data_IF_499604994681
#
_entry.id   IF_499604994681
#
_cell.length_a   1.000
_cell.length_b   1.000
_cell.length_c   1.000
_cell.angle_alpha   90.00
_cell.angle_beta   90.00
_cell.angle_gamma   90.00
#
_symmetry.space_group_name_H-M   'P 1'
#
loop_
_entity.id
_entity.type
_entity.pdbx_description
1 polymer ?
#
# COMPACT_ATOMS: atom_id res chain seq x y z
N UNK A 1 8.32 24.61 -3.18
CA UNK A 1 8.12 23.53 -2.30
C UNK A 1 6.97 22.88 -2.50
N UNK A 2 6.71 21.59 -2.53
CA UNK A 2 5.78 20.66 -2.99
C UNK A 2 4.71 20.54 -1.64
N UNK A 3 3.26 20.75 -1.45
CA UNK A 3 2.33 20.29 -0.70
C UNK A 3 1.13 20.04 -1.17
N UNK A 4 0.63 18.57 -1.06
CA UNK A 4 -0.82 18.58 -1.40
C UNK A 4 -0.68 17.18 -1.84
N UNK A 5 -1.85 16.79 -2.04
CA UNK A 5 -2.31 15.55 -2.54
C UNK A 5 -2.13 15.41 -3.75
N UNK A 6 -1.92 13.88 -4.30
CA UNK A 6 -1.40 13.66 -5.37
C UNK A 6 -2.57 12.60 -5.66
N UNK A 7 -2.72 13.14 -7.09
CA UNK A 7 -3.98 12.58 -7.89
C UNK A 7 -3.40 11.57 -8.86
N UNK A 8 -4.11 10.81 -10.14
CA UNK A 8 -3.62 10.23 -11.03
C UNK A 8 -4.65 9.23 -11.44
N UNK A 9 -5.17 9.53 -12.94
CA UNK A 9 -5.90 7.81 -13.35
C UNK A 9 -5.55 6.63 -13.20
N UNK A 10 -6.62 5.41 -12.88
CA UNK A 10 -5.81 4.30 -12.93
C UNK A 10 -5.71 4.43 -11.33
N UNK A 11 -5.58 4.92 -10.62
CA UNK A 11 -5.75 4.67 -8.87
C UNK A 11 -7.06 4.24 -7.99
N UNK A 12 -7.13 3.49 -7.41
CA UNK A 12 -7.79 2.82 -6.91
C UNK A 12 -9.32 3.59 -6.38
N UNK A 13 -10.47 3.55 -6.40
CA UNK A 13 -11.21 4.28 -5.92
C UNK A 13 -11.20 4.46 -4.14
N UNK A 14 -11.08 5.97 -3.37
CA UNK A 14 -11.50 6.41 -2.33
C UNK A 14 -12.59 5.92 -1.58
N UNK A 15 -12.38 5.31 -0.32
CA UNK A 15 -13.24 4.95 0.49
C UNK A 15 -13.81 5.51 1.70
N UNK A 16 -13.34 7.09 1.37
CA UNK A 16 -13.79 7.86 2.39
C UNK A 16 -13.60 9.26 1.74
N UNK A 17 -13.30 10.19 2.95
CA UNK A 17 -13.21 11.51 2.26
C UNK A 17 -11.10 11.99 2.78
N UNK A 18 -10.62 10.43 2.17
CA UNK A 18 -8.98 11.10 1.98
C UNK A 18 -8.14 11.63 1.09
N UNK A 19 -7.11 11.54 1.22
CA UNK A 19 -6.14 11.46 -0.44
C UNK A 19 -5.74 9.85 -0.11
N UNK A 20 -5.08 9.92 -1.79
CA UNK A 20 -4.30 8.46 -1.91
C UNK A 20 -2.58 8.63 -0.92
N UNK A 21 -2.18 9.77 -1.65
CA UNK A 21 -0.76 10.37 -0.69
C UNK A 21 -0.88 12.00 -1.07
N UNK A 22 -0.41 11.88 0.06
CA UNK A 22 -0.13 13.68 0.51
C UNK A 22 1.69 14.16 0.50
N UNK A 23 1.95 14.66 -0.46
CA UNK A 23 2.87 15.09 -0.65
C UNK A 23 3.69 16.13 0.31
N UNK A 24 4.57 16.30 1.21
CA UNK A 24 5.45 17.12 1.88
C UNK A 24 6.26 17.55 2.13
N UNK A 25 7.19 18.02 1.20
CA UNK A 25 8.67 18.52 0.78
C UNK A 25 9.06 17.18 -0.05
N UNK A 26 9.87 16.68 0.75
CA UNK A 26 11.21 15.37 0.09
C UNK A 26 10.34 14.14 0.88
N UNK A 27 8.95 14.47 1.27
CA UNK A 27 8.86 12.89 1.70
C UNK A 27 6.92 12.91 1.16
N UNK A 28 6.47 11.91 0.65
CA UNK A 28 5.59 11.20 0.35
C UNK A 28 4.80 10.48 1.47
N UNK A 29 3.38 10.90 2.24
CA UNK A 29 2.79 9.87 2.78
C UNK A 29 1.85 9.09 2.22
N UNK A 30 1.91 7.97 1.80
CA UNK A 30 0.53 7.10 1.54
C UNK A 30 -0.32 6.57 2.27
N UNK A 31 -1.82 6.39 2.13
CA UNK A 31 -2.72 6.01 2.85
C UNK A 31 -2.65 4.65 2.55
N UNK A 32 -3.26 3.91 3.85
CA UNK A 32 -3.29 2.62 3.76
C UNK A 32 -3.98 2.01 2.09
N UNK A 33 -3.32 0.94 1.72
CA UNK A 33 -4.10 0.63 0.16
C UNK A 33 -4.38 -0.68 0.66
N UNK A 34 -6.00 -1.03 0.52
CA UNK A 34 -6.50 -2.17 0.42
C UNK A 34 -6.32 -3.11 -0.38
N UNK A 35 -6.19 -4.51 -0.45
CA UNK A 35 -6.53 -5.46 -1.99
C UNK A 35 -7.49 -5.16 -2.66
N UNK A 36 -7.98 -3.98 -3.07
CA UNK A 36 -9.26 -4.07 -4.09
C UNK A 36 -8.36 -3.91 -5.82
N UNK A 37 -9.19 -4.73 -6.08
CA UNK A 37 -9.05 -4.38 -7.42
C UNK A 37 -9.52 -2.92 -8.14
N UNK A 38 -8.98 -1.98 -8.55
CA UNK A 38 -9.08 -0.44 -9.31
C UNK A 38 -10.21 -0.63 -10.51
N UNK A 39 -10.41 -1.65 -10.86
CA UNK A 39 -11.72 -1.98 -11.78
C UNK A 39 -12.55 -2.47 -11.59
N UNK A 40 -12.76 -2.89 -10.57
CA UNK A 40 -13.72 -3.97 -9.75
C UNK A 40 -14.30 -3.43 -8.36
N UNK A 41 -13.59 -2.58 -7.81
CA UNK A 41 -13.60 -1.91 -6.68
C UNK A 41 -14.10 -3.36 -5.49
N UNK A 42 -13.39 -4.89 -5.64
CA UNK A 42 -13.76 -5.73 -5.05
C UNK A 42 -12.42 -6.66 -4.73
N UNK A 43 -12.34 -7.31 -3.88
CA UNK A 43 -10.82 -8.53 -3.62
C UNK A 43 -11.20 -9.04 -4.78
N UNK A 44 -9.85 -9.55 -5.44
CA UNK A 44 -9.52 -10.68 -6.37
C UNK A 44 -10.13 -11.78 -5.65
N UNK A 45 -10.15 -12.89 -6.28
CA UNK A 45 -10.30 -14.14 -6.03
C UNK A 45 -8.89 -15.07 -6.09
N UNK A 46 -8.54 -15.69 -4.89
CA UNK A 46 -7.46 -16.44 -4.76
C UNK A 46 -7.25 -16.14 -3.52
N UNK A 47 -7.92 -16.16 -2.45
CA UNK A 47 -7.18 -15.95 -0.83
C UNK A 47 -6.34 -14.56 -0.66
N UNK A 48 -5.66 -14.86 0.58
CA UNK A 48 -5.03 -14.14 0.76
C UNK A 48 -4.33 -13.62 -0.14
N UNK A 49 -3.29 -14.48 -0.83
CA UNK A 49 -1.94 -13.88 -1.61
C UNK A 49 -2.64 -13.27 -2.76
N UNK A 50 -3.78 -13.41 -3.28
CA UNK A 50 -4.24 -12.66 -4.51
C UNK A 50 -4.34 -11.25 -3.77
N UNK A 51 -5.23 -11.18 -2.62
CA UNK A 51 -5.25 -9.64 -1.82
C UNK A 51 -4.24 -9.24 -1.62
N UNK A 52 -3.37 -9.84 -0.88
CA UNK A 52 -2.41 -8.75 -0.58
C UNK A 52 -1.44 -8.21 -1.76
N UNK A 53 -0.95 -9.18 -2.52
CA UNK A 53 -0.83 -8.85 -4.07
C UNK A 53 -1.26 -7.51 -4.70
N UNK A 54 -2.34 -7.68 -4.75
CA UNK A 54 -3.07 -6.25 -5.06
C UNK A 54 -3.14 -5.00 -4.42
N UNK A 55 -2.95 -5.32 -3.28
CA UNK A 55 -2.31 -4.42 -2.13
C UNK A 55 -1.34 -3.92 -2.47
N UNK A 56 -0.15 -4.56 -2.24
CA UNK A 56 1.34 -4.34 -2.87
C UNK A 56 1.70 -3.23 -3.83
N UNK A 57 0.34 -3.96 -5.04
CA UNK A 57 0.30 -3.17 -6.54
C UNK A 57 -0.51 -1.87 -6.70
N UNK A 58 -1.54 -1.87 -5.26
CA UNK A 58 -2.04 -0.29 -5.41
C UNK A 58 -0.93 0.10 -4.89
N UNK A 59 -0.24 0.22 -4.04
CA UNK A 59 1.19 0.75 -3.43
C UNK A 59 2.00 1.51 -3.95
N UNK A 60 1.98 0.55 -5.13
CA UNK A 60 2.91 0.65 -6.19
C UNK A 60 2.26 1.45 -7.00
N UNK A 61 1.13 1.37 -7.64
CA UNK A 61 0.49 2.64 -8.43
C UNK A 61 0.64 4.27 -8.24
N UNK A 62 0.30 3.98 -6.91
CA UNK A 62 0.47 5.38 -6.01
C UNK A 62 1.12 6.06 -6.36
N UNK A 63 2.83 5.14 -5.62
CA UNK A 63 3.98 5.71 -5.57
C UNK A 63 4.12 6.37 -6.66
N UNK A 64 4.18 5.04 -8.13
CA UNK A 64 4.68 5.96 -8.49
C UNK A 64 3.51 7.03 -9.55
N UNK A 65 2.88 6.77 -9.54
CA UNK A 65 1.97 8.47 -9.54
C UNK A 65 2.32 9.47 -9.51
N UNK A 66 3.22 9.87 -7.95
CA UNK A 66 3.52 10.59 -7.56
C UNK A 66 5.51 10.77 -8.06
N UNK A 67 6.07 9.79 -8.86
CA UNK A 67 6.82 10.13 -9.69
C UNK A 67 8.59 9.25 -9.21
N UNK A 68 7.64 8.70 -8.01
CA UNK A 68 8.75 7.79 -7.10
C UNK A 68 8.88 6.29 -7.68
N UNK A 69 9.12 5.35 -7.14
CA UNK A 69 9.47 3.82 -7.06
C UNK A 69 9.36 3.12 -5.67
N UNK A 70 8.96 1.90 -5.40
CA UNK A 70 9.13 1.42 -4.28
C UNK A 70 10.41 1.27 -3.69
N UNK A 71 11.58 1.53 -4.65
CA UNK A 71 12.95 1.25 -4.14
C UNK A 71 12.92 2.64 -3.14
N UNK A 72 12.00 3.48 -3.39
CA UNK A 72 12.17 4.85 -2.40
C UNK A 72 11.49 4.60 -1.23
N UNK A 73 10.28 3.58 -0.60
CA UNK A 73 9.98 3.56 -0.16
C UNK A 73 11.21 3.67 1.47
N UNK A 74 11.04 4.38 2.26
CA UNK A 74 11.74 4.01 3.81
C UNK A 74 11.04 3.56 5.03
N UNK A 75 9.62 3.38 5.30
CA UNK A 75 8.54 2.80 5.89
C UNK A 75 7.32 2.38 5.66
N UNK A 76 7.20 1.06 5.74
CA UNK A 76 5.98 0.40 5.51
C UNK A 76 5.09 0.10 7.54
N UNK A 77 4.00 0.39 7.31
CA UNK A 77 2.97 -0.45 8.28
C UNK A 77 1.88 -1.27 7.37
N UNK A 78 2.28 -2.71 7.83
CA UNK A 78 1.04 -3.60 6.93
C UNK A 78 0.62 -4.45 8.11
N UNK A 79 -1.12 -3.67 7.89
CA UNK A 79 -2.05 -4.01 9.02
C UNK A 79 -2.42 -5.42 8.55
N UNK A 80 -2.49 -6.55 9.27
CA UNK A 80 -3.02 -7.54 8.85
C UNK A 80 -4.42 -8.03 9.58
N UNK A 81 -5.41 -8.64 8.90
CA UNK A 81 -6.47 -9.00 10.28
C UNK A 81 -6.21 -10.32 10.87
N UNK A 82 -4.83 -11.36 10.76
CA UNK A 82 -4.78 -12.19 11.20
C UNK A 82 -3.25 -12.77 11.46
N UNK A 83 -2.45 -13.24 12.41
CA UNK A 83 -1.52 -13.50 12.43
C UNK A 83 -0.91 -14.60 11.22
N UNK A 84 -1.77 -15.54 11.08
CA UNK A 84 -1.88 -16.93 10.28
C UNK A 84 -1.28 -16.22 8.75
N UNK A 85 -1.32 -15.08 8.18
CA UNK A 85 -1.18 -14.43 6.83
C UNK A 85 0.53 -13.58 6.88
N UNK A 86 0.89 -14.27 8.32
CA UNK A 86 2.13 -13.25 8.30
C UNK A 86 3.14 -13.57 7.70
N UNK A 87 3.19 -15.40 6.74
CA UNK A 87 4.42 -15.71 6.29
C UNK A 87 4.08 -15.25 4.73
N UNK A 88 2.69 -16.13 4.69
CA UNK A 88 2.51 -15.48 2.87
C UNK A 88 2.66 -13.77 3.04
N UNK A 89 2.70 -13.00 3.81
CA UNK A 89 2.77 -11.65 3.21
C UNK A 89 4.26 -11.29 3.50
N UNK A 90 5.27 -12.28 4.32
CA UNK A 90 6.53 -12.02 4.09
C UNK A 90 7.46 -12.13 2.77
N UNK A 91 6.79 -13.23 2.39
CA UNK A 91 7.10 -13.50 0.91
C UNK A 91 7.03 -12.67 -0.17
N UNK A 92 5.34 -12.31 0.07
CA UNK A 92 5.13 -10.92 -1.39
C UNK A 92 5.91 -9.63 -0.47
N UNK A 93 6.13 -9.12 0.31
CA UNK A 93 7.06 -8.50 0.75
C UNK A 93 8.29 -8.23 0.18
N UNK A 94 9.21 -9.68 0.28
CA UNK A 94 10.19 -9.76 -0.55
C UNK A 94 10.30 -9.60 -2.02
N UNK A 95 9.56 -10.04 -3.01
CA UNK A 95 9.19 -9.64 -4.15
C UNK A 95 9.08 -8.16 -4.71
N UNK A 96 8.40 -7.77 -3.63
CA UNK A 96 8.01 -6.38 -4.03
C UNK A 96 9.16 -4.93 -3.54
N UNK A 97 10.05 -5.76 -2.61
CA UNK A 97 11.12 -4.94 -1.78
C UNK A 97 12.27 -5.82 -1.92
N UNK A 98 12.92 -6.11 -3.33
CA UNK A 98 13.87 -7.36 -3.40
C UNK A 98 15.20 -6.56 -2.66
N UNK A 99 15.46 -5.14 -3.14
CA UNK A 99 17.07 -5.18 -2.77
C UNK A 99 17.73 -4.63 -1.09
N UNK A 100 16.51 -3.26 -1.16
CA UNK A 100 16.68 -2.76 0.50
C UNK A 100 15.04 -2.56 0.84
N UNK A 101 14.88 -3.53 1.70
CA UNK A 101 13.62 -3.35 2.24
C UNK A 101 13.29 -2.44 3.40
N UNK A 102 12.42 -1.66 2.79
CA UNK A 102 12.30 -0.27 4.22
C UNK A 102 11.80 -1.00 5.59
N UNK A 103 12.15 -0.01 6.72
CA UNK A 103 11.48 0.09 8.00
C UNK A 103 10.18 -0.72 8.00
N UNK A 104 9.76 -1.73 8.64
CA UNK A 104 8.58 -2.10 8.88
C UNK A 104 7.68 -2.14 10.08
N UNK A 105 6.14 -1.97 10.49
CA UNK A 105 5.38 -2.55 11.29
C UNK A 105 4.95 -3.22 11.10
N UNK A 106 4.08 -4.27 11.60
CA UNK A 106 3.13 -5.25 11.06
C UNK A 106 1.83 -5.32 12.02
N UNK A 107 0.69 -4.89 12.42
CA UNK A 107 0.16 -4.97 13.57
C UNK A 107 -1.13 -5.94 12.86
N UNK A 108 -1.33 -6.62 14.16
CA UNK A 108 -2.81 -7.12 13.81
C UNK A 108 -3.62 -6.46 14.65
N UNK A 109 -5.10 -6.04 13.16
CA UNK A 109 -6.38 -4.91 13.98
C UNK A 109 -7.28 -5.93 13.11
N UNK A 110 -8.46 -5.20 13.83
CA UNK A 110 -9.54 -5.32 12.80
C UNK A 110 -9.94 -4.44 11.56
N UNK A 111 -9.90 -4.92 10.68
CA UNK A 111 -10.16 -4.44 9.01
C UNK A 111 -11.48 -4.30 8.56
N UNK A 112 -12.11 -3.54 7.99
CA UNK A 112 -13.47 -3.21 7.84
C UNK A 112 -13.80 -4.20 6.52
N UNK A 113 -14.96 -4.81 6.49
CA UNK A 113 -15.38 -4.87 4.71
C UNK A 113 -14.70 -6.34 4.99
N UNK A 114 -14.45 -6.88 5.68
CA UNK A 114 -13.77 -8.48 5.80
C UNK A 114 -12.19 -8.23 5.34
N UNK A 115 -12.00 -6.91 4.96
CA UNK A 115 -10.57 -7.08 4.44
C UNK A 115 -9.28 -7.70 5.60
N UNK A 116 -8.38 -8.13 4.62
CA UNK A 116 -7.00 -9.19 5.17
C UNK A 116 -6.46 -8.24 5.60
N UNK A 117 -6.18 -7.19 4.58
CA UNK A 117 -4.67 -6.42 4.73
C UNK A 117 -4.54 -5.14 4.28
N UNK A 118 -4.06 -3.90 4.64
CA UNK A 118 -3.94 -2.61 4.27
C UNK A 118 -2.48 -1.98 4.30
N UNK A 119 -2.38 -1.54 3.63
CA UNK A 119 -0.88 -1.00 3.17
C UNK A 119 -0.56 0.62 3.36
N UNK A 120 0.41 0.64 4.19
CA UNK A 120 0.42 2.67 4.08
C UNK A 120 2.14 2.62 4.13
N UNK A 121 2.52 3.67 3.89
CA UNK A 121 3.88 3.87 3.42
C UNK A 121 4.82 5.74 3.46
N UNK A 122 5.84 5.39 3.73
CA UNK A 122 6.60 6.61 3.98
C UNK A 122 7.70 6.51 2.82
N UNK A 123 7.41 7.54 2.00
CA UNK A 123 8.19 7.82 0.56
C UNK A 123 9.40 8.40 0.44
N UNK A 124 10.92 8.55 0.36
CA UNK A 124 11.66 9.25 -0.11
C UNK A 124 11.43 9.93 -1.25
N UNK A 125 11.33 11.43 -1.60
CA UNK A 125 11.33 11.98 -3.08
C UNK A 125 12.73 12.71 -3.67
N UNK A 126 13.30 12.89 -2.42
CA UNK A 126 14.61 13.73 -2.52
C UNK A 126 15.88 12.99 -3.41
#
# INVERSE_FOLDING_TARGET
MTFGPVESPGMPKLLGPYSHAVRAGDLLFVAGQPGLDPLTGSVPGGGFEAEARQAFTNLRTVVEAAGASLERVVKTTVFLASTEDIPAMNQLFAEFFPAAPPARATPIVGLPRGLRISVEAVVYLG
#
